data_IF_534883462320
#
_entry.id   IF_534883462320
#
_cell.length_a   1.000
_cell.length_b   1.000
_cell.length_c   1.000
_cell.angle_alpha   90.00
_cell.angle_beta   90.00
_cell.angle_gamma   90.00
#
_symmetry.space_group_name_H-M   'P 1'
#
loop_
_entity.id
_entity.type
_entity.pdbx_description
1 polymer ?
#
# COMPACT_ATOMS: atom_id res chain seq x y z
N UNK A 1 1.32 -29.50 -23.93
CA UNK A 1 2.41 -28.84 -23.41
C UNK A 1 2.00 -27.86 -22.60
N UNK A 2 2.29 -27.44 -21.49
CA UNK A 2 1.56 -26.69 -20.66
C UNK A 2 2.64 -25.46 -20.50
N UNK A 3 1.93 -24.09 -20.74
CA UNK A 3 3.07 -22.85 -20.62
C UNK A 3 2.19 -22.32 -19.83
N UNK A 4 3.43 -21.82 -18.61
CA UNK A 4 3.46 -20.96 -17.84
C UNK A 4 3.51 -19.64 -17.91
N UNK A 5 2.86 -18.67 -17.25
CA UNK A 5 3.58 -17.16 -17.08
C UNK A 5 3.44 -16.70 -15.81
N UNK A 6 4.03 -15.70 -15.82
CA UNK A 6 4.88 -15.13 -14.83
C UNK A 6 3.76 -14.15 -13.72
N UNK A 7 3.98 -14.90 -12.61
CA UNK A 7 2.24 -14.20 -11.55
C UNK A 7 2.92 -12.97 -11.26
N UNK A 8 1.95 -11.95 -11.31
CA UNK A 8 2.13 -10.62 -10.79
C UNK A 8 1.29 -11.18 -9.29
N UNK A 9 2.49 -10.83 -8.43
CA UNK A 9 2.50 -10.76 -7.10
C UNK A 9 2.25 -9.14 -6.45
N UNK A 10 1.54 -8.50 -6.14
CA UNK A 10 1.24 -7.20 -5.27
C UNK A 10 1.27 -7.42 -3.59
N UNK A 11 1.78 -6.43 -3.52
CA UNK A 11 1.96 -6.04 -1.63
C UNK A 11 1.22 -5.11 -1.36
N UNK A 12 0.32 -5.62 -0.35
CA UNK A 12 -0.64 -5.01 0.69
C UNK A 12 -0.40 -3.85 1.35
N UNK A 13 0.23 -2.84 1.84
CA UNK A 13 0.27 -2.04 2.78
C UNK A 13 -0.74 -1.45 3.50
N UNK A 14 -0.61 -1.35 5.01
CA UNK A 14 -1.63 0.06 5.42
C UNK A 14 -1.60 0.93 5.49
N UNK A 15 -2.24 2.05 4.46
CA UNK A 15 -2.33 3.72 4.68
C UNK A 15 -2.06 4.28 5.62
N UNK A 16 -2.68 3.53 7.42
CA UNK A 16 -2.08 4.00 8.81
C UNK A 16 -0.57 4.17 8.95
N UNK A 17 0.37 3.40 7.89
CA UNK A 17 1.68 2.88 8.69
C UNK A 17 2.76 3.27 7.58
N UNK A 18 2.81 4.97 8.04
CA UNK A 18 4.14 5.20 6.77
C UNK A 18 5.29 5.23 6.86
N UNK A 19 5.71 4.30 8.07
CA UNK A 19 6.57 4.36 8.20
C UNK A 19 7.09 2.39 7.45
N UNK A 20 6.28 2.02 6.58
CA UNK A 20 6.38 0.70 6.50
C UNK A 20 6.52 0.96 4.74
N UNK A 21 6.39 1.93 3.87
CA UNK A 21 6.55 2.28 2.86
C UNK A 21 7.30 2.29 1.87
N UNK A 22 9.50 2.28 2.54
CA UNK A 22 10.43 2.91 1.95
C UNK A 22 10.77 1.07 1.90
N UNK A 23 10.41 0.53 2.64
CA UNK A 23 10.42 -1.03 2.49
C UNK A 23 9.28 -2.04 1.78
N UNK A 24 8.12 -1.55 1.56
CA UNK A 24 7.82 -1.89 0.82
C UNK A 24 8.14 -1.55 -1.04
N UNK A 25 8.62 -0.34 -1.24
CA UNK A 25 8.70 -0.29 -1.94
C UNK A 25 10.42 -0.73 -2.79
N UNK A 26 11.35 -1.37 -1.42
CA UNK A 26 12.18 -2.42 -1.49
C UNK A 26 12.07 -3.41 -1.65
N UNK A 27 10.79 -3.83 -1.50
CA UNK A 27 10.18 -5.70 -1.90
C UNK A 27 10.81 -6.29 -2.82
N UNK A 28 10.74 -5.61 -4.16
CA UNK A 28 10.41 -6.62 -5.50
C UNK A 28 9.20 -7.09 -5.63
N UNK A 29 8.08 -6.69 -5.27
CA UNK A 29 6.87 -6.68 -5.60
C UNK A 29 6.55 -5.86 -6.57
N UNK A 30 5.69 -6.59 -7.35
CA UNK A 30 5.42 -6.13 -8.79
C UNK A 30 4.23 -4.74 -8.48
N UNK A 31 3.90 -4.59 -7.56
CA UNK A 31 3.06 -3.25 -7.45
C UNK A 31 3.18 -3.42 -5.61
N UNK A 32 3.30 -2.04 -5.08
CA UNK A 32 2.15 -1.60 -4.15
C UNK A 32 1.20 -1.05 -3.81
N UNK A 33 0.22 -1.56 -3.18
CA UNK A 33 -1.14 -1.16 -3.15
C UNK A 33 -1.16 -0.77 -1.70
N UNK A 34 -1.35 0.56 -1.46
CA UNK A 34 -1.47 1.84 -0.17
C UNK A 34 -3.39 1.28 -0.06
N UNK A 35 -3.36 0.36 1.38
CA UNK A 35 -5.13 0.14 1.99
C UNK A 35 -5.15 0.90 2.98
N UNK A 36 -6.39 2.08 2.37
CA UNK A 36 -6.54 3.19 3.34
C UNK A 36 -8.38 2.45 3.57
N UNK A 37 -8.61 1.38 3.18
CA UNK A 37 -10.02 0.93 3.60
C UNK A 37 -9.91 0.31 5.11
N UNK A 38 -9.72 -0.86 4.90
CA UNK A 38 -9.96 -2.21 6.40
C UNK A 38 -8.98 -2.06 7.30
N UNK A 39 -7.25 -1.77 6.27
CA UNK A 39 -6.30 -1.83 7.42
C UNK A 39 -5.97 -0.46 8.04
N UNK A 40 -7.17 0.05 8.26
CA UNK A 40 -7.09 1.41 9.02
C UNK A 40 -7.88 0.92 10.36
N UNK A 41 -7.66 1.21 11.76
CA UNK A 41 -8.28 0.86 12.81
C UNK A 41 -9.56 2.33 12.81
N UNK A 42 -10.90 1.55 13.73
CA UNK A 42 -11.44 2.56 13.42
C UNK A 42 -11.32 3.66 13.65
N UNK A 43 -10.69 3.82 14.94
CA UNK A 43 -10.29 4.96 15.94
C UNK A 43 -9.07 5.92 14.85
N UNK A 44 -8.63 5.21 13.56
CA UNK A 44 -7.77 6.42 13.15
C UNK A 44 -7.99 6.66 11.42
N UNK A 45 -9.46 7.06 11.47
CA UNK A 45 -9.93 6.91 9.87
C UNK A 45 -9.75 8.66 9.85
N UNK A 46 -9.62 9.64 10.51
CA UNK A 46 -9.29 10.91 10.55
C UNK A 46 -8.06 11.23 10.21
N UNK A 47 -6.92 10.35 10.60
CA UNK A 47 -5.66 10.70 10.33
C UNK A 47 -5.21 9.82 8.56
N UNK A 48 -6.11 9.19 8.10
CA UNK A 48 -5.59 8.88 6.86
C UNK A 48 -6.04 9.58 5.65
N UNK A 49 -7.24 10.63 6.10
CA UNK A 49 -7.96 11.20 5.38
C UNK A 49 -6.78 13.00 4.78
N UNK A 50 -6.63 13.14 6.13
CA UNK A 50 -5.80 14.52 5.90
C UNK A 50 -4.63 14.81 5.12
N UNK A 51 -3.31 13.62 5.40
CA UNK A 51 -2.63 13.45 4.52
C UNK A 51 -2.09 13.65 3.36
N UNK A 52 -3.37 13.21 2.60
CA UNK A 52 -3.07 13.23 1.33
C UNK A 52 -3.36 14.52 0.53
N UNK A 53 -3.47 15.80 0.85
CA UNK A 53 -4.27 17.04 0.55
C UNK A 53 -3.09 17.70 0.35
N UNK A 54 -2.24 17.53 0.84
CA UNK A 54 -0.11 18.50 1.48
C UNK A 54 1.03 18.09 0.51
N UNK A 55 0.89 17.07 -0.55
CA UNK A 55 1.51 16.56 -1.44
C UNK A 55 0.95 16.83 -3.31
N UNK A 56 0.31 17.25 -3.45
CA UNK A 56 0.03 17.96 -4.47
C UNK A 56 0.13 19.29 -4.79
N UNK A 57 1.43 19.60 -5.17
CA UNK A 57 2.66 20.94 -5.35
C UNK A 57 4.16 20.31 -5.74
#
# INVERSE_FOLDING_TARGET
MVSFVTPVVPLFVPGSRPERFAKADSSGADAVVLDLEDAVAPGRIARAHDRHRSRAA
#
